data_IF_575204710558
#
_entry.id   IF_575204710558
#
_cell.length_a   1.000
_cell.length_b   1.000
_cell.length_c   1.000
_cell.angle_alpha   90.00
_cell.angle_beta   90.00
_cell.angle_gamma   90.00
#
_symmetry.space_group_name_H-M   'P 1'
#
loop_
_entity.id
_entity.type
_entity.pdbx_description
1 polymer ?
#
# COMPACT_ATOMS: atom_id res chain seq x y z
N UNK A 1 -10.11 7.83 14.74
CA UNK A 1 -8.36 7.85 14.19
C UNK A 1 -7.61 8.94 13.90
N UNK A 2 -6.45 9.38 14.38
CA UNK A 2 -5.85 10.47 13.83
C UNK A 2 -5.37 9.78 12.39
N UNK A 3 -5.69 10.66 11.50
CA UNK A 3 -4.64 10.28 10.09
C UNK A 3 -3.51 9.79 10.08
N UNK A 4 -2.47 10.51 10.84
CA UNK A 4 -1.21 10.71 10.59
C UNK A 4 -0.96 8.52 11.42
N UNK A 5 -1.55 8.17 12.44
CA UNK A 5 -1.93 6.38 12.52
C UNK A 5 -1.78 5.66 11.46
N UNK A 6 -3.03 6.01 10.55
CA UNK A 6 -3.78 5.62 9.72
C UNK A 6 -2.39 5.13 8.63
N UNK A 7 -1.86 6.13 8.47
CA UNK A 7 -0.67 6.91 7.61
C UNK A 7 0.35 5.64 8.19
N UNK A 8 1.25 5.50 9.53
CA UNK A 8 2.37 5.69 10.14
C UNK A 8 2.15 3.84 10.33
N UNK A 9 1.20 3.54 10.55
CA UNK A 9 0.61 1.73 10.84
C UNK A 9 1.27 1.33 9.62
N UNK A 10 0.85 1.92 8.39
CA UNK A 10 1.49 0.99 7.01
C UNK A 10 2.80 0.60 7.13
N UNK A 11 3.83 1.14 8.03
CA UNK A 11 5.53 1.11 8.13
C UNK A 11 5.39 -0.66 8.10
N UNK A 12 4.46 -1.27 8.84
CA UNK A 12 4.53 -2.77 8.36
C UNK A 12 5.08 -3.17 6.71
N UNK A 13 4.50 -2.73 6.00
CA UNK A 13 4.75 -2.90 4.14
C UNK A 13 6.24 -2.93 4.39
N UNK A 14 7.48 -2.13 4.79
CA UNK A 14 8.38 -2.39 4.51
C UNK A 14 8.75 -3.46 4.65
N UNK A 15 8.11 -4.61 4.95
CA UNK A 15 8.69 -6.07 5.29
C UNK A 15 8.54 -6.75 4.10
N UNK A 16 8.05 -5.85 2.94
CA UNK A 16 7.70 -6.74 1.26
C UNK A 16 9.38 -6.50 1.23
N UNK A 17 10.48 -5.96 1.35
CA UNK A 17 11.52 -6.35 1.11
C UNK A 17 12.04 -8.48 1.50
N UNK A 18 11.37 -8.55 1.81
CA UNK A 18 11.12 -10.24 2.12
C UNK A 18 11.00 -10.98 0.50
N UNK A 19 10.41 -10.31 -0.21
CA UNK A 19 10.56 -10.77 -1.55
C UNK A 19 11.54 -10.68 -2.52
N UNK A 20 12.29 -9.35 -2.26
CA UNK A 20 13.67 -9.38 -3.04
C UNK A 20 14.12 -10.02 -2.55
N UNK A 21 14.94 -10.59 -1.07
CA UNK A 21 15.38 -11.11 -0.52
C UNK A 21 15.16 -12.65 -1.18
N UNK A 22 13.98 -12.97 -1.14
CA UNK A 22 13.42 -14.21 -1.80
C UNK A 22 14.03 -14.67 -3.11
N UNK A 23 13.91 -13.52 -4.21
CA UNK A 23 14.66 -13.48 -5.52
C UNK A 23 15.88 -13.34 -5.41
N UNK A 24 16.55 -13.11 -4.35
CA UNK A 24 18.12 -12.88 -4.20
C UNK A 24 18.50 -14.16 -3.99
N UNK A 25 17.80 -14.96 -3.42
CA UNK A 25 18.23 -16.65 -3.38
C UNK A 25 17.70 -17.43 -3.87
N UNK A 26 17.39 -17.14 -5.11
CA UNK A 26 16.25 -18.20 -5.94
C UNK A 26 15.19 -18.92 -5.68
N UNK A 27 14.26 -18.17 -4.74
CA UNK A 27 12.93 -18.89 -4.08
C UNK A 27 11.58 -18.49 -4.58
N UNK A 28 11.78 -16.83 -5.36
CA UNK A 28 10.66 -16.60 -5.94
C UNK A 28 10.79 -15.91 -7.56
N UNK A 29 10.42 -15.80 -8.52
CA UNK A 29 10.62 -15.30 -9.85
C UNK A 29 10.21 -13.48 -9.32
N UNK A 30 11.64 -13.28 -10.50
CA UNK A 30 11.31 -11.60 -10.53
C UNK A 30 10.39 -11.25 -10.58
N UNK A 31 9.75 -11.80 -11.47
CA UNK A 31 8.44 -10.97 -11.98
C UNK A 31 7.47 -10.63 -11.36
N UNK A 32 7.42 -11.47 -9.98
CA UNK A 32 6.39 -10.90 -8.94
C UNK A 32 7.50 -10.17 -7.71
N UNK A 33 8.83 -10.65 -7.33
CA UNK A 33 9.27 -10.16 -6.33
C UNK A 33 9.84 -8.75 -6.61
N UNK A 34 9.93 -8.37 -7.82
CA UNK A 34 10.68 -6.85 -8.16
C UNK A 34 9.28 -6.12 -7.83
N UNK A 35 8.04 -6.43 -8.75
CA UNK A 35 7.10 -4.94 -8.34
C UNK A 35 6.23 -5.63 -7.09
N UNK A 36 6.18 -6.45 -6.65
CA UNK A 36 5.53 -6.46 -4.89
C UNK A 36 6.98 -6.34 -4.00
N UNK A 37 7.86 -6.17 -4.03
CA UNK A 37 9.09 -6.19 -3.14
C UNK A 37 9.67 -5.06 -3.03
N UNK A 38 9.34 -4.37 -4.27
CA UNK A 38 10.12 -3.10 -4.31
C UNK A 38 8.74 -1.63 -4.40
N UNK A 39 7.59 -2.36 -4.65
CA UNK A 39 6.43 -1.02 -3.96
C UNK A 39 5.74 -1.28 -2.69
N UNK A 40 5.63 -2.51 -2.16
CA UNK A 40 6.04 -2.66 -0.40
C UNK A 40 6.86 -1.95 -0.02
N UNK A 41 8.02 -2.05 -0.34
CA UNK A 41 8.99 -1.24 0.97
C UNK A 41 9.08 -0.27 0.47
N UNK A 42 8.71 0.84 -0.79
CA UNK A 42 8.75 2.10 -1.02
C UNK A 42 7.38 2.00 0.03
N UNK A 43 6.27 1.96 -0.43
CA UNK A 43 5.18 2.21 0.57
C UNK A 43 5.66 2.40 1.96
N UNK A 44 5.85 1.60 2.49
CA UNK A 44 6.10 1.16 4.23
C UNK A 44 7.43 2.29 4.45
N UNK A 45 8.43 2.32 3.88
CA UNK A 45 8.93 3.28 4.51
C UNK A 45 9.03 4.71 4.32
N UNK A 46 7.95 5.01 3.35
CA UNK A 46 7.40 6.53 2.92
C UNK A 46 6.15 6.56 4.52
N UNK A 47 5.66 5.70 4.51
CA UNK A 47 4.59 6.21 5.64
C UNK A 47 5.02 6.87 6.87
N UNK A 48 6.36 6.20 7.65
CA UNK A 48 6.79 7.50 8.63
C UNK A 48 6.90 9.05 8.31
N UNK A 49 7.48 9.04 7.00
CA UNK A 49 7.89 10.35 6.69
C UNK A 49 6.64 11.12 6.64
N UNK A 50 5.68 10.90 5.31
CA UNK A 50 4.00 11.45 5.40
C UNK A 50 3.44 11.01 6.47
N UNK A 51 3.59 10.25 7.36
CA UNK A 51 2.70 10.45 8.30
C UNK A 51 3.44 11.53 9.41
N UNK A 52 4.84 12.01 9.62
CA UNK A 52 4.81 12.99 10.33
C UNK A 52 4.82 14.32 9.45
N UNK A 53 5.28 14.59 8.22
CA UNK A 53 4.71 15.48 7.63
C UNK A 53 3.26 15.94 7.34
N UNK A 54 2.24 15.61 7.41
CA UNK A 54 0.68 15.58 7.83
C UNK A 54 0.43 15.78 9.08
N UNK A 55 0.87 15.36 10.16
CA UNK A 55 1.03 15.68 11.42
C UNK A 55 1.56 17.06 12.04
N UNK A 56 2.66 17.33 11.25
CA UNK A 56 3.08 18.84 11.12
C UNK A 56 2.01 20.32 10.49
N UNK A 57 1.60 19.88 9.53
CA UNK A 57 0.79 20.86 8.63
C UNK A 57 -0.22 19.93 7.75
N UNK A 58 -1.18 19.63 8.12
CA UNK A 58 -2.29 19.00 7.63
C UNK A 58 -2.76 19.19 6.33
N UNK A 59 -3.34 20.64 6.63
CA UNK A 59 -3.88 21.54 5.27
C UNK A 59 -2.86 21.58 3.92
N UNK A 60 -1.70 21.46 4.41
CA UNK A 60 -0.69 21.75 2.87
C UNK A 60 -0.26 20.43 2.77
N UNK A 61 -0.32 19.04 3.18
CA UNK A 61 0.13 18.03 3.30
C UNK A 61 -0.94 17.18 2.99
N UNK A 62 -2.63 17.79 2.40
CA UNK A 62 -3.11 16.83 2.25
C UNK A 62 -3.20 16.23 1.06
N UNK A 63 -2.51 16.51 -0.13
CA UNK A 63 -2.51 16.06 -1.34
C UNK A 63 -1.62 15.32 -1.59
N UNK A 64 -0.01 15.35 -0.90
CA UNK A 64 0.87 14.60 -0.80
C UNK A 64 0.22 12.88 0.05
N UNK A 65 -0.70 13.17 1.01
CA UNK A 65 -1.36 11.98 1.89
C UNK A 65 -2.11 11.56 0.23
N UNK A 66 -2.63 12.09 -0.20
CA UNK A 66 -3.66 11.44 -1.28
C UNK A 66 -2.78 10.78 -1.96
N UNK A 67 -1.91 11.32 -3.12
CA UNK A 67 -1.11 10.81 -4.03
C UNK A 67 -0.31 9.21 -2.97
N UNK A 68 0.24 9.43 -2.15
CA UNK A 68 0.78 8.22 -1.00
C UNK A 68 -0.08 7.51 -1.24
N UNK A 69 -1.27 7.24 -0.96
CA UNK A 69 -2.15 6.73 -0.68
C UNK A 69 -2.46 5.85 -1.84
N UNK A 70 -3.06 6.62 -2.96
CA UNK A 70 -3.50 6.24 -4.42
C UNK A 70 -2.25 5.34 -5.16
N UNK A 71 -1.05 5.89 -4.79
CA UNK A 71 0.05 4.63 -5.14
C UNK A 71 0.14 3.75 -4.41
N UNK A 72 0.38 3.42 -3.50
CA UNK A 72 0.02 2.44 -2.19
C UNK A 72 -0.81 1.14 -2.79
N UNK A 73 -2.15 1.76 -3.23
CA UNK A 73 -2.94 1.30 -4.22
C UNK A 73 -2.99 0.45 -5.36
N UNK A 74 -2.51 1.53 -6.18
CA UNK A 74 -1.79 0.68 -7.39
C UNK A 74 -0.77 -0.44 -7.41
N UNK A 75 0.25 0.11 -6.74
CA UNK A 75 1.44 -1.47 -6.01
C UNK A 75 0.84 -2.48 -5.41
N UNK A 76 -0.55 -2.15 -4.80
CA UNK A 76 -1.08 -3.59 -4.39
C UNK A 76 -1.77 -4.72 -5.62
N UNK A 77 -2.54 -3.65 -6.10
CA UNK A 77 -3.23 -3.84 -7.77
C UNK A 77 -1.86 -4.80 -8.46
N UNK A 78 -0.87 -4.21 -8.65
CA UNK A 78 0.40 -4.69 -9.57
C UNK A 78 0.64 -5.97 -8.77
N UNK A 79 0.78 -5.89 -7.74
CA UNK A 79 1.50 -7.03 -6.60
C UNK A 79 0.74 -8.20 -6.66
N UNK A 80 -0.54 -7.86 -6.65
CA UNK A 80 -1.39 -9.10 -6.46
C UNK A 80 -1.62 -9.51 -7.69
N UNK A 81 -1.78 -8.83 -8.89
CA UNK A 81 -2.05 -9.57 -10.23
C UNK A 81 -0.50 -10.31 -10.59
N UNK A 82 0.46 -9.85 -9.74
CA UNK A 82 1.81 -10.60 -10.08
C UNK A 82 1.52 -12.06 -10.04
N UNK A 83 1.02 -11.75 -8.58
CA UNK A 83 0.67 -12.97 -7.79
C UNK A 83 -0.27 -13.84 -8.31
N UNK A 84 -1.11 -13.40 -8.88
CA UNK A 84 -2.02 -14.73 -9.85
C UNK A 84 -1.57 -14.83 -11.23
N UNK A 85 -0.85 -13.93 -11.70
CA UNK A 85 0.29 -14.52 -12.96
C UNK A 85 1.03 -15.06 -12.96
N UNK A 86 1.85 -15.48 -11.57
CA UNK A 86 3.39 -16.36 -11.84
C UNK A 86 2.85 -17.20 -10.74
N UNK A 87 1.68 -17.44 -9.71
CA UNK A 87 1.01 -18.79 -9.03
C UNK A 87 1.13 -19.69 -9.70
N UNK A 88 1.01 -20.99 -9.17
CA UNK A 88 0.88 -22.46 -9.84
C UNK A 88 -0.98 -22.07 -9.62
N UNK A 89 -1.65 -21.69 -10.71
CA UNK A 89 -2.89 -21.63 -11.04
C UNK A 89 -3.71 -21.53 -12.59
N UNK A 90 -4.60 -22.02 -12.63
CA UNK A 90 -4.80 -21.74 -13.87
C UNK A 90 -5.20 -20.40 -14.65
N UNK A 91 -4.24 -19.21 -13.80
CA UNK A 91 -4.13 -18.12 -14.45
C UNK A 91 -2.87 -18.08 -14.19
N UNK A 92 -2.35 -18.86 -14.18
CA UNK A 92 -0.46 -18.80 -14.50
C UNK A 92 -0.07 -18.52 -15.88
N UNK A 93 0.61 -17.42 -15.82
CA UNK A 93 0.86 -16.61 -17.34
C UNK A 93 2.65 -16.61 -17.09
N UNK A 94 3.58 -16.55 -16.27
CA UNK A 94 4.57 -16.28 -16.16
C UNK A 94 5.42 -17.19 -15.03
N UNK A 95 6.60 -17.41 -14.98
CA UNK A 95 7.32 -17.97 -14.17
C UNK A 95 7.32 -20.11 -14.07
N UNK A 96 6.66 -20.16 -15.15
CA UNK A 96 6.54 -21.47 -15.05
C UNK A 96 7.75 -22.48 -14.51
N UNK A 97 8.90 -21.99 -14.82
CA UNK A 97 10.18 -22.28 -14.09
C UNK A 97 10.20 -22.43 -12.50
N UNK A 98 9.77 -21.14 -12.45
CA UNK A 98 9.62 -20.98 -10.81
C UNK A 98 8.35 -20.46 -10.04
N UNK A 99 7.39 -20.86 -10.29
CA UNK A 99 6.63 -20.79 -9.60
C UNK A 99 6.34 -19.88 -8.22
N UNK A 100 5.26 -18.94 -8.17
CA UNK A 100 5.01 -18.25 -7.01
C UNK A 100 4.95 -19.06 -5.72
N UNK A 101 4.63 -20.63 -5.49
CA UNK A 101 4.48 -21.46 -5.18
C UNK A 101 4.25 -20.94 -3.13
N UNK A 102 5.76 -20.22 -2.78
CA UNK A 102 5.51 -19.68 -1.19
C UNK A 102 4.72 -18.96 -0.99
N UNK A 103 4.28 -18.17 -1.67
CA UNK A 103 2.95 -17.01 -1.43
C UNK A 103 2.01 -17.69 -1.06
N UNK A 104 1.25 -18.80 -1.18
CA UNK A 104 0.56 -19.75 -0.87
C UNK A 104 0.89 -20.46 0.58
N UNK A 105 2.11 -20.71 1.39
CA UNK A 105 2.89 -21.47 1.87
C UNK A 105 2.76 -20.42 3.37
N UNK A 106 3.07 -21.02 4.53
CA UNK A 106 2.64 -20.43 5.39
C UNK A 106 4.45 -20.22 5.92
N UNK A 107 4.88 -18.82 6.13
CA UNK A 107 4.06 -17.76 6.82
C UNK A 107 3.78 -16.52 5.41
N UNK A 108 4.09 -16.65 4.29
CA UNK A 108 3.90 -15.68 3.05
C UNK A 108 2.38 -15.59 3.16
N UNK A 109 1.84 -16.80 3.11
CA UNK A 109 0.14 -16.37 3.04
C UNK A 109 -0.92 -15.56 3.60
N UNK A 110 -0.42 -15.30 4.52
CA UNK A 110 -0.56 -14.40 5.17
C UNK A 110 -0.31 -12.54 4.66
N UNK A 111 -0.06 -12.60 3.53
CA UNK A 111 0.60 -11.57 2.64
C UNK A 111 -1.11 -11.31 2.41
N UNK A 112 -1.08 -11.96 1.05
CA UNK A 112 -2.63 -12.04 0.19
C UNK A 112 -3.82 -11.92 1.02
N UNK A 113 -3.63 -13.42 1.71
CA UNK A 113 -4.78 -13.37 2.66
C UNK A 113 -5.41 -12.48 3.89
N UNK A 114 -4.36 -11.70 4.41
CA UNK A 114 -4.87 -10.70 5.15
C UNK A 114 -3.90 -8.95 5.07
N UNK A 115 -2.48 -9.35 4.99
CA UNK A 115 -2.22 -8.09 4.96
C UNK A 115 -2.57 -7.06 3.81
N UNK A 116 -2.32 -7.60 2.43
CA UNK A 116 -3.09 -6.63 1.34
C UNK A 116 -4.56 -6.50 1.69
N UNK A 117 -5.23 -7.38 1.83
CA UNK A 117 -6.41 -6.51 2.58
C UNK A 117 -6.66 -5.28 3.60
N UNK A 118 -5.48 -5.46 4.62
CA UNK A 118 -5.69 -4.84 5.55
C UNK A 118 -5.06 -3.21 5.17
N UNK A 119 -4.14 -3.27 4.03
CA UNK A 119 -3.38 -2.52 3.24
C UNK A 119 -4.73 -1.27 2.83
N UNK A 120 -4.94 -2.03 2.24
CA UNK A 120 -6.13 -1.72 1.44
C UNK A 120 -7.22 -1.07 1.97
N UNK A 121 -7.51 -1.56 3.52
CA UNK A 121 -8.76 -0.64 3.75
C UNK A 121 -7.72 0.13 4.69
N UNK A 122 -6.91 0.17 5.12
CA UNK A 122 -5.97 1.56 5.82
C UNK A 122 -6.03 2.69 4.63
N UNK A 123 -5.44 2.47 3.46
CA UNK A 123 -5.39 3.51 2.22
C UNK A 123 -6.68 4.39 1.81
N UNK A 124 -7.81 3.35 1.88
CA UNK A 124 -9.33 3.63 1.83
C UNK A 124 -9.97 4.75 2.85
N UNK A 125 -9.45 4.21 4.24
CA UNK A 125 -10.15 4.86 5.36
C UNK A 125 -9.41 5.98 5.42
N UNK A 126 -8.13 6.13 5.41
CA UNK A 126 -7.11 7.39 4.86
C UNK A 126 -7.85 8.20 3.96
N UNK A 127 -8.16 7.67 2.52
CA UNK A 127 -8.89 8.75 1.64
C UNK A 127 -9.89 9.46 1.97
N UNK A 128 -10.97 8.44 2.73
CA UNK A 128 -12.24 8.67 3.29
C UNK A 128 -12.13 10.10 4.28
N UNK A 129 -11.40 9.67 4.84
CA UNK A 129 -11.25 10.72 6.35
C UNK A 129 -10.17 12.10 5.92
N UNK A 130 -9.61 12.49 4.56
CA UNK A 130 -9.40 13.58 3.74
C UNK A 130 -10.21 13.79 3.36
N UNK A 131 -11.17 12.94 2.86
CA UNK A 131 -12.07 13.88 2.00
C UNK A 131 -13.52 14.30 3.00
N UNK A 132 -13.73 13.67 3.92
CA UNK A 132 -14.58 14.32 5.05
C UNK A 132 -13.93 15.41 5.87
N UNK A 133 -12.56 15.64 5.99
CA UNK A 133 -11.97 16.44 6.63
C UNK A 133 -12.25 17.85 5.52
N UNK A 134 -12.07 18.24 4.06
CA UNK A 134 -11.91 19.05 3.12
C UNK A 134 -13.33 19.66 3.33
N UNK A 135 -14.45 18.54 3.14
CA UNK A 135 -15.95 18.99 3.05
C UNK A 135 -16.43 20.41 3.88
N UNK A 136 -15.87 20.10 5.54
CA UNK A 136 -16.81 21.02 6.42
C UNK A 136 -15.38 22.52 6.18
N UNK A 137 -14.40 22.22 5.54
CA UNK A 137 -13.77 23.54 5.47
C UNK A 137 -14.67 24.71 4.64
N UNK A 138 -14.87 23.95 3.58
CA UNK A 138 -15.67 24.52 2.48
C UNK A 138 -17.17 25.01 2.79
N UNK A 139 -17.52 24.15 3.40
CA UNK A 139 -18.84 24.85 3.90
C UNK A 139 -18.94 25.83 4.84
N UNK A 140 -17.76 26.38 5.53
CA UNK A 140 -17.87 27.31 7.05
C UNK A 140 -16.93 28.61 6.10
N UNK A 141 -16.25 28.27 4.97
CA UNK A 141 -15.88 29.43 4.15
C UNK A 141 -17.13 29.61 2.78
N UNK A 142 -17.79 29.06 3.08
CA UNK A 142 -19.05 29.79 2.24
C UNK A 142 -19.61 30.85 2.67
N UNK A 143 -20.05 30.36 3.88
CA UNK A 143 -21.15 30.85 5.00
C UNK A 143 -20.69 32.11 5.45
N UNK A 144 -18.97 32.18 5.68
CA UNK A 144 -18.27 33.27 6.22
C UNK A 144 -17.79 34.73 5.17
N UNK A 145 -18.12 34.25 3.39
CA UNK A 145 -18.08 35.15 2.64
C UNK A 145 -19.27 35.53 2.17
N UNK A 146 -20.57 35.17 2.56
CA UNK A 146 -21.97 35.56 2.40
C UNK A 146 -22.40 36.62 3.87
N UNK A 147 -21.25 36.76 4.76
CA UNK A 147 -21.89 37.27 5.87
C UNK A 147 -21.11 39.00 5.72
#
# INVERSE_FOLDING_TARGET
MPQHWLIGVQLYRALGVIFLILYGTGKLPGAFAWPAGLGDTLVGILAPVVAVAYARAPHKNADMVSAWNLFGLADLVVAVTAGFLTSPSPFQLFAFDLPSELVSQFPLVLVPVFLVPVSVLLHLASLTKLRRDALPEKTIAKSRALA
#
